data_IF_262666265317
#
_entry.id   IF_262666265317
#
_cell.length_a   1.000
_cell.length_b   1.000
_cell.length_c   1.000
_cell.angle_alpha   90.00
_cell.angle_beta   90.00
_cell.angle_gamma   90.00
#
_symmetry.space_group_name_H-M   'P 1'
#
loop_
_entity.id
_entity.type
_entity.pdbx_description
1 polymer ?
#
# COMPACT_ATOMS: atom_id res chain seq x y z
N UNK A 1 12.39 33.99 8.52
CA UNK A 1 13.25 33.19 8.09
C UNK A 1 13.43 32.85 6.85
N UNK A 2 14.91 33.07 6.15
CA UNK A 2 14.35 33.17 4.61
C UNK A 2 15.41 32.31 3.92
N UNK A 3 15.16 31.87 2.36
CA UNK A 3 15.79 30.30 2.39
C UNK A 3 17.32 30.22 2.65
N UNK A 4 17.69 31.19 2.16
CA UNK A 4 19.67 31.28 2.87
C UNK A 4 19.42 30.89 4.33
N UNK A 5 19.24 30.79 5.59
CA UNK A 5 18.88 30.81 6.69
C UNK A 5 17.83 29.19 6.70
N UNK A 6 17.29 28.98 6.09
CA UNK A 6 17.05 27.26 5.65
C UNK A 6 17.94 26.33 5.20
N UNK A 7 18.96 26.89 4.70
CA UNK A 7 19.56 26.27 3.74
C UNK A 7 20.90 25.75 4.84
N UNK A 8 21.08 26.89 5.67
CA UNK A 8 21.88 27.17 6.50
C UNK A 8 21.56 25.76 7.20
N UNK A 9 20.27 25.92 8.13
CA UNK A 9 19.84 25.08 8.82
C UNK A 9 19.82 23.29 8.38
N UNK A 10 19.86 23.11 7.58
CA UNK A 10 19.55 22.03 6.66
C UNK A 10 21.37 21.25 6.60
N UNK A 11 22.00 21.97 6.21
CA UNK A 11 23.36 21.69 6.11
C UNK A 11 23.99 21.44 7.42
N UNK A 12 23.20 22.19 9.00
CA UNK A 12 24.07 22.25 9.91
C UNK A 12 23.65 20.42 10.55
N UNK A 13 22.27 20.60 10.44
CA UNK A 13 21.51 19.03 10.66
C UNK A 13 21.73 17.75 9.84
N UNK A 14 22.45 17.99 8.92
CA UNK A 14 22.84 16.85 7.96
C UNK A 14 24.36 16.63 9.05
N UNK A 15 23.91 14.94 8.91
CA UNK A 15 24.99 14.03 10.02
C UNK A 15 26.35 13.94 8.72
N UNK A 16 25.98 13.62 7.93
CA UNK A 16 26.91 13.58 6.46
C UNK A 16 27.21 14.20 5.58
N UNK A 17 28.33 15.44 5.37
CA UNK A 17 28.35 15.96 4.68
C UNK A 17 28.82 16.05 3.31
N UNK A 18 28.33 16.90 2.47
CA UNK A 18 28.87 16.50 1.25
C UNK A 18 30.08 15.83 0.34
N UNK A 19 31.74 16.01 1.18
CA UNK A 19 32.32 15.15 1.03
C UNK A 19 31.87 13.97 1.34
N UNK A 20 31.83 13.51 2.09
CA UNK A 20 31.61 11.52 2.91
C UNK A 20 30.74 11.66 1.76
N UNK A 21 29.32 11.47 1.07
CA UNK A 21 29.17 11.31 0.17
C UNK A 21 29.09 11.00 -1.01
N UNK A 22 30.49 11.85 -1.24
CA UNK A 22 31.17 11.62 -2.73
C UNK A 22 31.88 10.40 -2.54
N UNK A 23 32.43 10.70 -1.71
CA UNK A 23 33.44 9.32 -0.93
C UNK A 23 33.03 8.14 -1.32
N UNK A 24 31.83 7.91 -1.07
CA UNK A 24 31.09 6.92 -1.15
C UNK A 24 30.90 5.66 -2.80
N UNK A 25 31.20 4.82 -2.82
CA UNK A 25 32.18 4.09 -4.13
C UNK A 25 30.60 3.28 -4.37
N UNK A 26 30.11 3.95 -5.57
CA UNK A 26 28.78 3.59 -5.66
C UNK A 26 28.92 1.99 -6.58
N UNK A 27 30.12 2.05 -6.94
CA UNK A 27 30.10 0.90 -8.41
C UNK A 27 30.08 -0.40 -7.92
N UNK A 28 30.70 -0.88 -7.21
CA UNK A 28 30.76 -1.93 -6.58
C UNK A 28 29.63 -2.63 -6.00
N UNK A 29 29.16 -1.75 -4.65
CA UNK A 29 27.70 -2.24 -3.96
C UNK A 29 26.53 -2.45 -5.21
N UNK A 30 26.16 -1.77 -5.91
CA UNK A 30 25.26 -1.83 -7.16
C UNK A 30 25.60 -3.11 -7.88
N UNK A 31 26.93 -3.62 -7.83
CA UNK A 31 27.42 -4.58 -9.18
C UNK A 31 26.82 -6.13 -8.23
N UNK A 32 27.52 -5.88 -6.77
CA UNK A 32 27.00 -7.23 -5.95
C UNK A 32 25.63 -7.88 -5.42
N UNK A 33 24.51 -6.85 -6.18
CA UNK A 33 23.23 -6.73 -5.51
C UNK A 33 22.47 -6.84 -6.69
N UNK A 34 23.43 -6.87 -8.28
CA UNK A 34 22.55 -7.30 -9.13
C UNK A 34 23.05 -8.64 -9.65
N UNK A 35 24.11 -9.04 -9.33
CA UNK A 35 24.43 -10.49 -9.35
C UNK A 35 23.59 -11.60 -8.72
N UNK A 36 23.11 -11.20 -7.79
CA UNK A 36 22.15 -12.34 -6.38
C UNK A 36 20.78 -11.58 -7.49
N UNK A 37 20.38 -11.40 -7.46
CA UNK A 37 19.17 -11.30 -8.11
C UNK A 37 19.02 -11.91 -9.41
N UNK A 38 19.85 -12.13 -10.40
CA UNK A 38 19.85 -12.96 -11.47
C UNK A 38 20.14 -14.71 -11.30
N UNK A 39 21.25 -14.40 -10.21
CA UNK A 39 21.68 -16.10 -9.99
C UNK A 39 20.59 -16.81 -8.89
N UNK A 40 19.31 -16.48 -8.61
CA UNK A 40 18.15 -17.57 -8.49
C UNK A 40 17.70 -18.65 -8.72
N UNK A 41 18.40 -19.36 -9.52
CA UNK A 41 17.62 -20.71 -9.88
C UNK A 41 16.75 -21.48 -8.72
N UNK A 42 15.17 -21.41 -8.96
CA UNK A 42 14.40 -22.22 -8.32
C UNK A 42 14.24 -23.34 -9.12
N UNK A 43 14.46 -24.68 -8.00
CA UNK A 43 14.58 -26.41 -8.21
C UNK A 43 13.14 -26.25 -8.82
N UNK A 44 12.77 -27.14 -9.29
CA UNK A 44 11.48 -27.64 -9.37
C UNK A 44 10.96 -29.04 -8.62
N UNK A 45 9.68 -28.69 -8.05
CA UNK A 45 9.77 -30.36 -7.37
C UNK A 45 9.07 -31.25 -8.34
N UNK A 46 9.68 -32.53 -7.88
CA UNK A 46 9.35 -33.59 -8.57
C UNK A 46 8.16 -34.23 -7.91
N UNK A 47 6.88 -34.05 -8.26
CA UNK A 47 5.58 -34.81 -7.75
C UNK A 47 5.65 -36.00 -7.74
N UNK A 48 5.71 -36.51 -6.52
CA UNK A 48 5.64 -38.21 -6.45
C UNK A 48 3.72 -38.45 -6.19
N UNK A 49 3.71 -39.07 -7.49
CA UNK A 49 2.06 -40.25 -7.15
C UNK A 49 1.66 -40.88 -6.15
N UNK A 50 0.58 -40.64 -5.00
CA UNK A 50 0.11 -41.57 -4.28
C UNK A 50 -0.71 -42.12 -4.84
N UNK A 51 -1.31 -43.50 -4.89
CA UNK A 51 -2.10 -44.03 -5.20
C UNK A 51 -2.70 -44.62 -4.01
N UNK A 52 -4.44 -44.42 -3.98
CA UNK A 52 -4.76 -44.28 -2.84
C UNK A 52 -6.20 -45.02 -3.05
N UNK A 53 -6.73 -46.36 -2.74
CA UNK A 53 -7.98 -46.55 -3.17
C UNK A 53 -9.44 -46.41 -2.56
N UNK A 54 -10.21 -46.03 -3.03
CA UNK A 54 -11.25 -45.80 -2.46
C UNK A 54 -12.19 -46.87 -2.24
N UNK A 55 -12.53 -47.06 -0.60
CA UNK A 55 -13.55 -47.38 -0.25
C UNK A 55 -15.02 -46.72 0.48
N UNK A 56 -16.20 -46.86 -0.47
CA UNK A 56 -17.41 -45.82 -0.14
C UNK A 56 -18.02 -46.85 0.56
N UNK A 57 -18.83 -46.26 2.12
CA UNK A 57 -19.63 -46.92 2.93
C UNK A 57 -20.37 -45.79 3.44
N UNK A 58 -21.61 -46.09 2.49
CA UNK A 58 -22.72 -45.13 2.67
C UNK A 58 -23.54 -45.48 4.01
N UNK A 59 -23.88 -44.79 4.90
CA UNK A 59 -24.96 -44.73 5.97
C UNK A 59 -25.94 -43.55 6.04
N UNK A 60 -26.59 -43.28 5.81
CA UNK A 60 -27.77 -42.32 5.69
C UNK A 60 -28.69 -42.37 7.07
N UNK A 61 -28.61 -41.08 7.87
CA UNK A 61 -29.61 -40.73 8.76
C UNK A 61 -29.39 -38.99 8.82
N UNK A 62 -30.97 -38.80 8.47
CA UNK A 62 -31.33 -37.15 8.83
C UNK A 62 -31.60 -37.24 10.34
N UNK A 63 -30.96 -35.65 10.34
CA UNK A 63 -31.85 -34.56 11.41
C UNK A 63 -31.21 -33.55 11.34
N UNK A 64 -32.23 -32.34 10.59
CA UNK A 64 -32.18 -30.88 10.48
C UNK A 64 -32.35 -30.04 11.98
N UNK A 65 -31.21 -29.30 11.19
CA UNK A 65 -31.49 -27.99 12.05
C UNK A 65 -30.95 -27.05 11.43
N UNK A 66 -31.65 -26.01 10.92
CA UNK A 66 -31.45 -25.18 9.94
C UNK A 66 -30.49 -24.21 10.69
N UNK A 67 -29.12 -23.84 10.50
CA UNK A 67 -28.34 -22.38 10.60
C UNK A 67 -27.72 -22.71 9.25
N UNK A 68 -28.18 -21.18 8.79
CA UNK A 68 -27.38 -20.65 7.14
C UNK A 68 -26.32 -20.35 7.51
N UNK A 69 -25.19 -21.29 7.77
CA UNK A 69 -23.85 -21.21 7.01
C UNK A 69 -23.55 -21.79 5.83
N UNK A 70 -23.66 -20.73 4.86
CA UNK A 70 -22.91 -21.49 3.30
C UNK A 70 -21.67 -21.37 3.48
N UNK A 71 -20.77 -21.84 3.86
CA UNK A 71 -19.53 -22.21 3.65
C UNK A 71 -19.36 -24.12 3.36
N UNK A 72 -19.47 -23.83 2.98
CA UNK A 72 -19.83 -25.43 2.18
C UNK A 72 -18.39 -25.69 1.15
N UNK A 73 -17.50 -26.46 1.34
CA UNK A 73 -16.05 -26.95 1.25
C UNK A 73 -16.02 -27.40 -0.66
N UNK A 74 -15.95 -25.84 -1.12
CA UNK A 74 -15.82 -26.06 -3.09
C UNK A 74 -14.51 -26.99 -3.38
N UNK A 75 -14.54 -27.99 -3.94
CA UNK A 75 -13.17 -28.36 -4.58
C UNK A 75 -12.34 -26.84 -5.30
N UNK A 76 -11.35 -27.04 -4.97
CA UNK A 76 -10.34 -26.55 -5.97
C UNK A 76 -10.77 -26.45 -7.66
N UNK A 77 -11.80 -25.17 -8.13
CA UNK A 77 -11.95 -25.44 -9.23
C UNK A 77 -13.06 -25.88 -10.37
N UNK A 78 -14.36 -25.55 -8.76
CA UNK A 78 -15.96 -25.35 -9.25
C UNK A 78 -16.44 -24.33 -9.88
N UNK A 79 -16.80 -24.46 -11.45
CA UNK A 79 -16.78 -23.12 -11.96
C UNK A 79 -18.44 -22.71 -11.54
N UNK A 80 -19.52 -23.36 -10.86
CA UNK A 80 -20.17 -22.85 -10.24
C UNK A 80 -20.03 -22.18 -8.58
N UNK A 81 -19.01 -21.93 -8.24
CA UNK A 81 -18.62 -21.57 -6.99
C UNK A 81 -18.81 -19.98 -6.88
N UNK A 82 -19.45 -19.23 -6.45
CA UNK A 82 -19.09 -17.49 -6.26
C UNK A 82 -18.25 -17.15 -6.38
N UNK A 83 -18.05 -16.48 -7.49
CA UNK A 83 -16.81 -15.75 -8.14
C UNK A 83 -16.64 -14.95 -6.77
N UNK A 84 -15.15 -14.80 -5.71
CA UNK A 84 -14.99 -13.80 -4.90
C UNK A 84 -15.20 -12.23 -5.55
N UNK A 85 -15.61 -11.51 -4.94
CA UNK A 85 -15.75 -10.01 -5.39
C UNK A 85 -14.35 -9.62 -5.61
N UNK A 86 -13.43 -10.26 -5.07
CA UNK A 86 -12.23 -10.03 -4.18
C UNK A 86 -11.09 -10.56 -5.62
N UNK A 87 -11.58 -11.67 -6.37
CA UNK A 87 -10.60 -12.29 -6.93
C UNK A 87 -10.24 -13.53 -6.13
N UNK A 88 -9.24 -13.99 -7.37
CA UNK A 88 -8.19 -15.14 -6.52
C UNK A 88 -6.77 -14.49 -6.27
N UNK A 89 -5.96 -13.31 -6.71
CA UNK A 89 -5.14 -13.20 -6.68
C UNK A 89 -5.05 -12.52 -5.42
N UNK A 90 -5.56 -11.98 -4.85
CA UNK A 90 -5.71 -11.03 -3.63
C UNK A 90 -6.40 -12.16 -2.49
N UNK A 91 -6.93 -12.96 -2.47
CA UNK A 91 -7.34 -13.96 -1.83
C UNK A 91 -6.02 -14.67 -1.59
N UNK A 92 -5.22 -15.27 -2.99
CA UNK A 92 -3.64 -15.62 -2.33
C UNK A 92 -2.89 -14.72 -1.41
N UNK A 93 -2.76 -13.42 -1.81
CA UNK A 93 -1.94 -12.63 -1.20
C UNK A 93 -2.57 -12.13 0.31
N UNK A 94 -3.95 -12.24 0.95
CA UNK A 94 -4.71 -12.42 2.21
C UNK A 94 -4.13 -13.54 2.70
N UNK A 95 -4.10 -14.64 2.23
CA UNK A 95 -3.82 -16.09 2.75
C UNK A 95 -2.31 -16.04 3.02
N UNK A 96 -1.43 -15.38 2.61
CA UNK A 96 0.25 -14.71 2.75
C UNK A 96 0.51 -13.91 3.78
N UNK A 97 -0.69 -13.09 3.65
CA UNK A 97 -0.04 -11.79 4.88
C UNK A 97 -0.83 -11.57 6.19
N UNK A 98 -0.78 -10.69 7.26
CA UNK A 98 -1.12 -10.99 8.20
C UNK A 98 -2.58 -10.70 8.49
N UNK A 99 -3.40 -11.32 8.56
CA UNK A 99 -5.07 -11.08 8.63
C UNK A 99 -5.48 -10.31 10.37
N UNK A 100 -5.50 -9.37 10.12
CA UNK A 100 -5.48 -9.01 11.75
C UNK A 100 -7.12 -8.17 11.83
N UNK A 101 -7.81 -7.68 12.95
CA UNK A 101 -8.71 -7.24 13.26
C UNK A 101 -8.39 -6.45 14.62
N UNK A 102 -9.75 -5.80 15.09
CA UNK A 102 -9.51 -5.01 16.77
C UNK A 102 -10.53 -6.02 17.04
N UNK A 103 -10.43 -6.60 18.09
CA UNK A 103 -11.68 -6.94 18.89
C UNK A 103 -12.31 -6.40 19.91
N UNK A 104 -12.64 -4.79 19.56
CA UNK A 104 -13.50 -3.79 19.83
C UNK A 104 -14.44 -2.79 18.58
N UNK A 105 -15.31 -3.41 18.91
CA UNK A 105 -16.25 -3.15 17.63
C UNK A 105 -16.85 -1.23 16.96
N UNK A 106 -15.80 -0.67 18.12
CA UNK A 106 -15.71 0.51 17.87
C UNK A 106 -14.49 1.47 17.37
N UNK A 107 -13.57 0.44 16.75
CA UNK A 107 -12.42 0.12 15.47
C UNK A 107 -12.74 -0.70 14.48
N UNK A 108 -12.50 0.17 13.40
CA UNK A 108 -12.96 -0.95 12.18
C UNK A 108 -11.47 -0.27 11.22
N UNK A 109 -11.34 -1.18 10.14
CA UNK A 109 -10.50 -1.17 9.28
C UNK A 109 -11.05 -0.21 8.40
N UNK A 110 -10.21 1.25 7.99
CA UNK A 110 -10.63 2.53 7.54
C UNK A 110 -9.95 2.72 6.22
N UNK A 111 -8.88 2.04 6.16
CA UNK A 111 -8.11 2.27 4.95
C UNK A 111 -6.72 1.25 4.87
N UNK A 112 -6.39 0.87 3.80
CA UNK A 112 -5.30 -0.13 3.39
C UNK A 112 -4.31 0.42 1.79
N UNK A 113 -3.34 0.87 2.37
CA UNK A 113 -2.57 1.82 1.60
C UNK A 113 -1.92 0.95 0.71
N UNK A 114 -1.36 0.09 1.27
CA UNK A 114 -0.67 -1.29 0.57
C UNK A 114 -1.10 -2.57 1.17
N UNK A 115 -1.25 -3.34 -0.18
CA UNK A 115 -1.14 -4.98 0.25
C UNK A 115 -0.55 -5.71 -0.65
N UNK A 116 0.88 -5.57 -0.58
CA UNK A 116 1.37 -6.88 -1.10
C UNK A 116 1.73 -8.00 -0.08
N UNK A 117 2.55 -9.32 -0.65
CA UNK A 117 2.86 -10.58 -0.31
C UNK A 117 3.44 -10.30 0.91
N UNK A 118 4.51 -9.24 0.49
CA UNK A 118 5.42 -9.38 1.24
C UNK A 118 6.03 -8.05 1.99
N UNK A 119 5.32 -7.28 1.94
CA UNK A 119 5.13 -5.84 2.60
C UNK A 119 3.25 -5.30 2.53
N UNK A 120 3.10 -4.23 3.43
CA UNK A 120 1.88 -3.35 3.45
C UNK A 120 1.02 -2.97 4.28
N UNK A 121 0.40 -2.46 4.45
CA UNK A 121 -0.15 -1.71 5.50
C UNK A 121 -1.52 -1.71 5.85
N UNK A 122 -2.24 -1.69 6.99
CA UNK A 122 -3.39 -1.76 7.28
C UNK A 122 -3.93 -1.02 8.49
N UNK A 123 -4.29 0.31 7.98
CA UNK A 123 -5.17 1.22 9.12
C UNK A 123 -6.69 0.71 9.60
N UNK A 124 -6.47 1.24 11.12
CA UNK A 124 -7.47 1.39 11.96
C UNK A 124 -8.00 2.30 12.90
N UNK A 125 -9.21 2.91 12.86
CA UNK A 125 -9.56 4.18 13.05
C UNK A 125 -10.98 3.89 14.20
N UNK A 126 -10.93 4.76 14.93
CA UNK A 126 -12.33 5.36 16.08
C UNK A 126 -11.87 6.66 16.05
N UNK A 127 -13.10 7.15 15.47
CA UNK A 127 -13.26 8.93 15.72
C UNK A 127 -12.17 9.60 14.76
N UNK A 128 -11.22 9.94 16.02
CA UNK A 128 -9.77 10.92 15.58
C UNK A 128 -8.78 9.84 15.89
N UNK A 129 -9.04 9.21 16.43
CA UNK A 129 -7.70 8.21 16.64
C UNK A 129 -7.27 7.01 15.76
N UNK A 130 -6.44 6.64 15.30
CA UNK A 130 -6.17 6.02 14.48
C UNK A 130 -4.85 4.74 14.92
N UNK A 131 -4.95 3.30 14.30
CA UNK A 131 -3.53 2.90 14.50
C UNK A 131 -3.48 1.88 13.16
N UNK A 132 -2.19 1.65 13.08
CA UNK A 132 -1.59 1.61 11.77
C UNK A 132 -0.85 0.28 11.85
N UNK A 133 -0.86 -0.67 11.01
CA UNK A 133 -0.33 -2.14 10.99
C UNK A 133 0.33 -2.47 9.81
N UNK A 134 1.69 -2.03 9.60
CA UNK A 134 2.84 -2.43 8.66
C UNK A 134 3.23 -3.88 8.77
N UNK A 135 2.75 -4.50 7.77
CA UNK A 135 3.81 -6.03 7.80
C UNK A 135 5.55 -5.39 7.11
N UNK A 136 6.21 -6.45 7.05
CA UNK A 136 7.53 -5.70 5.97
C UNK A 136 8.56 -7.04 6.34
N UNK A 137 9.17 -7.00 5.07
CA UNK A 137 10.56 -8.62 5.17
C UNK A 137 11.01 -8.10 6.80
N UNK A 138 11.66 -9.90 6.71
CA UNK A 138 12.55 -9.79 7.60
C UNK A 138 13.46 -9.43 8.00
N UNK A 139 14.41 -9.21 6.44
CA UNK A 139 15.34 -8.32 6.45
C UNK A 139 15.76 -7.03 7.40
N UNK A 140 14.51 -6.42 7.07
CA UNK A 140 14.13 -5.07 7.42
C UNK A 140 14.10 -4.93 8.82
N UNK A 141 14.24 -5.49 9.47
CA UNK A 141 13.93 -5.86 10.77
C UNK A 141 15.02 -4.99 12.07
N UNK A 142 16.18 -5.29 11.54
CA UNK A 142 17.12 -4.72 12.08
C UNK A 142 17.14 -3.41 12.04
N UNK A 143 17.56 -2.66 10.60
CA UNK A 143 17.47 -1.43 10.06
C UNK A 143 16.45 -0.37 11.25
N UNK A 144 15.31 -1.14 11.07
CA UNK A 144 14.13 -0.57 12.44
C UNK A 144 14.25 -0.41 13.38
N UNK A 145 15.06 -1.65 14.18
CA UNK A 145 15.62 -1.58 15.60
C UNK A 145 16.75 -0.64 16.01
N UNK A 146 17.39 -0.55 14.95
CA UNK A 146 18.70 0.66 15.08
C UNK A 146 18.16 1.82 14.61
N UNK A 147 16.78 2.05 14.01
CA UNK A 147 16.58 3.22 13.39
C UNK A 147 17.08 3.80 12.60
N UNK A 148 17.85 3.10 11.51
CA UNK A 148 18.39 3.84 10.44
C UNK A 148 17.44 3.49 9.32
N UNK A 149 16.11 2.89 9.49
CA UNK A 149 15.09 3.12 8.92
C UNK A 149 13.96 4.04 9.34
N UNK A 150 13.87 4.16 10.44
CA UNK A 150 13.38 5.20 11.24
C UNK A 150 14.02 6.45 11.88
N UNK A 151 14.25 7.38 11.27
CA UNK A 151 15.19 8.26 12.04
C UNK A 151 14.24 9.34 12.63
N UNK A 152 14.60 9.37 14.04
CA UNK A 152 13.92 10.20 14.78
C UNK A 152 12.77 9.36 16.06
N UNK A 153 13.82 8.15 15.65
CA UNK A 153 13.13 7.10 16.71
C UNK A 153 14.62 7.38 18.12
N UNK A 154 13.46 7.18 19.31
CA UNK A 154 14.90 6.70 20.59
C UNK A 154 15.19 5.90 20.95
N UNK A 155 16.81 5.81 21.33
CA UNK A 155 17.71 4.91 21.31
C UNK A 155 17.35 3.78 22.30
N UNK A 156 16.50 4.06 23.32
CA UNK A 156 15.82 3.17 24.22
C UNK A 156 14.33 3.11 23.92
N UNK A 157 13.97 1.95 23.83
CA UNK A 157 12.32 1.50 23.80
C UNK A 157 11.73 0.74 25.30
N UNK A 158 10.73 0.89 25.82
CA UNK A 158 10.05 -0.10 26.61
C UNK A 158 9.99 -1.62 26.15
N UNK A 159 9.44 -2.24 26.78
CA UNK A 159 8.78 -3.94 26.34
C UNK A 159 7.45 -3.81 26.20
N UNK A 160 7.28 -4.03 25.09
CA UNK A 160 5.31 -4.61 25.27
C UNK A 160 5.07 -5.81 24.48
N UNK A 161 3.85 -6.10 24.33
CA UNK A 161 3.34 -7.73 23.99
C UNK A 161 2.56 -6.91 23.42
N UNK A 162 2.14 -8.29 22.37
CA UNK A 162 0.90 -7.77 21.81
C UNK A 162 0.87 -9.35 20.53
N UNK A 163 0.04 -9.79 19.78
CA UNK A 163 -0.50 -11.48 19.40
C UNK A 163 0.58 -11.82 20.07
N UNK A 164 0.52 -12.30 21.02
CA UNK A 164 1.39 -13.65 21.91
C UNK A 164 2.91 -13.70 21.98
N UNK A 165 3.13 -11.79 21.27
CA UNK A 165 4.78 -11.51 20.63
C UNK A 165 5.24 -10.88 21.70
N UNK A 166 6.84 -10.80 22.38
CA UNK A 166 7.17 -10.06 23.04
C UNK A 166 8.05 -9.08 22.62
N UNK A 167 8.09 -7.78 22.09
CA UNK A 167 8.42 -6.51 20.92
C UNK A 167 8.86 -5.31 21.91
N UNK A 168 9.67 -4.21 21.63
CA UNK A 168 9.63 -2.79 21.42
C UNK A 168 8.72 -1.49 21.13
N UNK A 169 8.23 -0.96 21.82
CA UNK A 169 8.02 0.14 21.88
C UNK A 169 8.55 1.62 22.07
N UNK A 170 8.80 2.53 21.09
CA UNK A 170 8.81 3.60 21.09
C UNK A 170 8.25 4.61 20.99
N UNK A 171 8.06 6.00 21.39
CA UNK A 171 7.50 7.33 21.66
C UNK A 171 8.59 7.89 20.24
N UNK A 172 7.87 8.52 19.57
CA UNK A 172 8.39 9.38 18.35
C UNK A 172 7.90 10.28 17.96
N UNK A 173 8.21 11.53 18.01
CA UNK A 173 8.01 12.79 18.35
C UNK A 173 7.38 13.34 19.38
N UNK A 174 5.63 12.82 19.43
CA UNK A 174 5.01 13.41 20.81
C UNK A 174 5.02 11.97 21.45
N UNK A 175 4.62 12.81 22.78
CA UNK A 175 4.51 11.71 24.17
C UNK A 175 3.44 10.19 23.84
N UNK A 176 2.35 10.77 22.83
CA UNK A 176 1.27 9.77 22.44
C UNK A 176 1.26 8.93 20.99
N UNK A 177 2.70 9.57 20.14
CA UNK A 177 2.94 8.75 18.97
C UNK A 177 3.75 7.77 19.05
N UNK A 178 3.11 6.25 19.55
CA UNK A 178 3.81 4.87 19.62
C UNK A 178 3.73 4.22 18.71
N UNK A 179 4.75 3.38 18.75
CA UNK A 179 5.52 2.39 17.04
C UNK A 179 6.00 0.91 18.18
N UNK A 180 5.25 0.67 18.04
CA UNK A 180 5.68 -1.08 18.42
C UNK A 180 6.81 -1.90 17.55
N UNK A 181 7.48 -2.44 17.46
CA UNK A 181 8.24 -3.50 16.41
C UNK A 181 7.98 -4.52 17.36
N UNK A 182 7.26 -6.01 16.57
CA UNK A 182 7.36 -7.12 17.30
C UNK A 182 8.61 -7.99 16.32
N UNK A 183 8.92 -8.85 17.10
CA UNK A 183 10.38 -9.64 16.67
C UNK A 183 9.63 -10.63 15.16
N UNK A 184 10.26 -10.91 14.12
CA UNK A 184 9.94 -11.80 13.07
C UNK A 184 9.15 -12.68 13.45
N UNK A 185 8.43 -13.21 12.60
CA UNK A 185 7.24 -14.59 13.04
C UNK A 185 7.28 -14.88 11.17
N UNK A 186 7.75 -16.42 11.20
CA UNK A 186 7.34 -16.36 9.46
C UNK A 186 8.27 -15.41 8.98
N UNK A 187 7.42 -14.73 7.88
CA UNK A 187 8.43 -14.21 6.28
C UNK A 187 8.72 -12.56 6.44
N UNK A 188 8.08 -12.36 8.03
CA UNK A 188 7.53 -10.31 7.96
C UNK A 188 7.57 -10.45 9.92
N UNK A 189 8.24 -8.98 10.22
CA UNK A 189 7.82 -8.56 11.50
C UNK A 189 6.67 -7.66 11.01
N UNK A 190 6.37 -7.31 12.14
CA UNK A 190 5.01 -6.03 12.20
C UNK A 190 5.87 -5.09 12.96
N UNK A 191 5.42 -3.85 12.30
CA UNK A 191 5.24 -2.33 12.85
C UNK A 191 3.82 -1.74 13.19
N UNK A 192 3.94 -1.63 14.05
CA UNK A 192 2.66 -1.34 14.70
C UNK A 192 2.09 0.08 15.18
N UNK A 193 2.03 1.40 14.65
CA UNK A 193 2.03 2.45 14.84
C UNK A 193 0.35 3.07 15.21
N UNK A 194 0.49 3.92 16.84
CA UNK A 194 -0.86 5.19 17.14
C UNK A 194 -0.48 6.00 17.49
N UNK A 195 -1.63 6.82 17.57
CA UNK A 195 -1.84 8.02 18.61
C UNK A 195 -2.84 7.69 19.05
N UNK A 196 -3.07 7.53 20.45
CA UNK A 196 -3.95 7.05 20.93
C UNK A 196 -4.25 7.37 22.58
N UNK A 197 -3.39 8.34 22.78
CA UNK A 197 -3.56 9.62 23.61
C UNK A 197 -2.35 9.17 24.67
N UNK A 198 -1.87 7.59 24.87
CA UNK A 198 -1.23 7.10 26.02
C UNK A 198 -0.48 5.92 25.66
N UNK A 199 0.18 5.72 26.45
CA UNK A 199 1.04 4.20 26.15
C UNK A 199 0.66 3.00 26.67
N UNK A 200 -0.23 3.54 28.10
CA UNK A 200 -1.21 2.57 28.54
C UNK A 200 -2.69 2.59 27.67
N UNK A 201 -3.62 3.13 27.36
CA UNK A 201 -4.29 3.23 26.15
C UNK A 201 -3.92 2.21 24.95
N UNK A 202 -2.69 2.34 24.23
CA UNK A 202 -2.10 2.18 23.61
C UNK A 202 -1.38 0.30 23.63
N UNK A 203 -1.44 -0.19 24.97
CA UNK A 203 -1.26 -1.09 25.35
C UNK A 203 -2.47 -2.49 25.05
N UNK A 204 -3.42 -1.24 26.12
CA UNK A 204 -4.86 -1.71 26.28
C UNK A 204 -5.37 -2.19 24.75
N UNK A 205 -5.22 -1.39 23.47
CA UNK A 205 -5.45 -1.37 22.27
C UNK A 205 -4.74 -2.99 21.45
N UNK A 206 -3.76 -3.01 21.88
CA UNK A 206 -2.89 -3.84 21.08
C UNK A 206 -3.44 -5.19 21.56
N UNK A 207 -3.85 -5.03 23.29
CA UNK A 207 -4.59 -7.04 23.76
C UNK A 207 -5.74 -7.05 23.09
N UNK A 208 -6.38 -5.92 22.47
CA UNK A 208 -7.45 -6.56 21.48
C UNK A 208 -7.21 -7.02 20.07
N UNK A 209 -5.56 -6.84 19.77
CA UNK A 209 -5.50 -7.25 18.50
C UNK A 209 -5.35 -9.08 17.99
N UNK A 210 -5.82 -9.42 17.38
CA UNK A 210 -6.20 -10.90 16.98
C UNK A 210 -5.75 -10.97 15.19
N UNK A 211 -5.12 -12.52 15.11
CA UNK A 211 -5.41 -12.58 13.62
C UNK A 211 -6.63 -13.52 13.60
N UNK A 212 -7.30 -13.33 12.23
CA UNK A 212 -8.62 -13.91 12.10
C UNK A 212 -8.06 -15.07 10.56
N UNK A 213 -9.45 -16.10 10.50
CA UNK A 213 -9.29 -16.16 8.77
C UNK A 213 -9.62 -15.23 7.73
N UNK A 214 -9.25 -15.86 6.74
CA UNK A 214 -9.87 -14.87 5.22
C UNK A 214 -10.96 -14.51 5.19
N UNK A 215 -12.18 -14.85 5.17
CA UNK A 215 -13.13 -14.67 5.57
C UNK A 215 -13.58 -13.91 6.19
N UNK A 216 -13.49 -13.89 7.05
CA UNK A 216 -13.56 -12.98 8.48
C UNK A 216 -12.91 -11.65 8.10
N UNK A 217 -11.72 -11.36 7.97
CA UNK A 217 -11.07 -10.38 7.58
C UNK A 217 -11.44 -9.66 6.39
N UNK A 218 -12.23 -10.76 4.97
CA UNK A 218 -12.60 -10.17 3.99
C UNK A 218 -14.12 -9.46 4.55
N UNK A 219 -14.56 -9.59 5.27
CA UNK A 219 -15.94 -9.39 6.11
C UNK A 219 -16.17 -7.80 6.79
N UNK A 220 -14.41 -7.80 7.51
CA UNK A 220 -14.35 -6.38 7.98
C UNK A 220 -14.03 -5.66 7.32
N UNK A 221 -13.72 -5.81 5.72
CA UNK A 221 -13.41 -4.92 4.97
C UNK A 221 -14.60 -3.22 5.07
N UNK A 222 -14.19 -2.18 4.91
CA UNK A 222 -15.27 -1.12 4.43
C UNK A 222 -15.64 -1.39 3.45
N UNK A 223 -16.28 -0.66 3.03
CA UNK A 223 -17.44 -0.36 1.50
C UNK A 223 -16.48 0.25 0.34
N UNK A 224 -15.75 1.44 1.33
CA UNK A 224 -14.73 2.44 0.43
C UNK A 224 -13.21 1.38 0.14
N UNK A 225 -13.28 0.29 -0.06
CA UNK A 225 -12.52 -0.70 -0.53
C UNK A 225 -12.91 -1.01 -1.74
N UNK A 226 -12.48 -0.75 -3.08
CA UNK A 226 -12.56 -0.85 -4.59
C UNK A 226 -12.42 -2.66 -4.61
N UNK A 227 -13.40 -3.09 -4.49
CA UNK A 227 -13.07 -4.65 -4.98
C UNK A 227 -12.69 -4.90 -6.43
N UNK A 228 -12.22 -5.98 -7.06
CA UNK A 228 -11.79 -6.25 -7.97
C UNK A 228 -12.86 -5.96 -9.17
N UNK A 229 -13.90 -7.32 -8.66
CA UNK A 229 -15.10 -6.90 -9.79
C UNK A 229 -15.94 -5.57 -9.67
N UNK A 230 -15.54 -4.55 -8.75
CA UNK A 230 -15.80 -3.13 -8.81
C UNK A 230 -15.39 -2.34 -9.51
N UNK A 231 -13.85 -2.65 -9.88
CA UNK A 231 -12.65 -2.00 -10.62
C UNK A 231 -13.30 -1.08 -12.14
N UNK A 232 -13.79 -1.89 -12.71
CA UNK A 232 -14.37 -1.46 -13.81
C UNK A 232 -15.32 -0.04 -14.05
N UNK A 233 -16.07 -0.31 -13.40
CA UNK A 233 -17.48 1.11 -12.50
C UNK A 233 -16.56 1.54 -12.15
N UNK A 234 -15.78 1.79 -11.29
CA UNK A 234 -15.02 2.69 -10.46
C UNK A 234 -14.42 3.42 -11.57
N UNK A 235 -13.46 2.70 -12.50
CA UNK A 235 -12.47 3.47 -13.15
C UNK A 235 -13.63 4.86 -13.95
N UNK A 236 -14.75 3.97 -14.54
CA UNK A 236 -15.44 4.93 -15.69
C UNK A 236 -16.07 6.12 -14.59
N UNK A 237 -16.63 6.07 -13.44
CA UNK A 237 -16.80 7.12 -12.14
C UNK A 237 -15.58 7.97 -12.38
N UNK A 238 -14.78 7.57 -12.57
CA UNK A 238 -13.23 8.61 -12.31
C UNK A 238 -12.83 9.41 -13.27
N UNK A 239 -13.38 8.44 -14.65
CA UNK A 239 -12.68 9.51 -15.61
C UNK A 239 -14.19 9.96 -16.22
N UNK A 240 -15.25 9.83 -15.52
CA UNK A 240 -16.30 10.68 -16.11
C UNK A 240 -15.79 11.79 -16.73
N UNK A 241 -15.01 12.72 -15.86
CA UNK A 241 -14.97 13.96 -16.12
C UNK A 241 -13.62 14.54 -16.15
N UNK A 242 -12.56 13.70 -16.69
CA UNK A 242 -11.02 13.73 -16.93
C UNK A 242 -10.59 13.42 -18.25
N UNK A 243 -10.46 14.37 -18.95
CA UNK A 243 -9.68 14.17 -19.85
C UNK A 243 -8.45 13.22 -19.85
N UNK A 244 -8.41 12.36 -20.94
CA UNK A 244 -7.41 11.29 -21.04
C UNK A 244 -6.73 11.08 -22.01
N UNK A 245 -5.83 11.16 -22.12
CA UNK A 245 -4.74 11.13 -23.04
C UNK A 245 -4.95 9.86 -24.04
N UNK A 246 -4.63 10.13 -25.56
CA UNK A 246 -4.76 9.11 -26.39
C UNK A 246 -4.16 7.71 -26.60
N UNK A 247 -4.72 7.08 -26.55
CA UNK A 247 -4.25 5.19 -26.31
C UNK A 247 -4.40 5.29 -24.54
N UNK A 248 -4.94 6.04 -23.68
CA UNK A 248 -4.59 5.21 -22.23
C UNK A 248 -5.35 4.01 -22.07
N UNK A 249 -4.41 3.41 -21.71
CA UNK A 249 -4.95 2.00 -21.21
C UNK A 249 -5.39 2.09 -20.25
N UNK A 250 -6.78 1.26 -19.70
CA UNK A 250 -7.28 0.75 -18.47
C UNK A 250 -7.16 -0.35 -18.09
N UNK A 251 -6.70 -1.47 -19.00
CA UNK A 251 -6.34 -2.54 -18.35
C UNK A 251 -5.29 -3.24 -17.28
N UNK A 252 -4.40 -2.28 -16.85
CA UNK A 252 -3.43 -2.51 -15.90
C UNK A 252 -4.06 -2.29 -14.35
N UNK A 253 -5.34 -1.48 -14.21
CA UNK A 253 -5.91 -0.57 -13.35
C UNK A 253 -7.09 -1.72 -13.30
N UNK A 254 -7.65 -2.95 -13.63
CA UNK A 254 -8.56 -4.31 -13.83
C UNK A 254 -7.69 -5.04 -12.74
N UNK A 255 -6.33 -5.09 -12.60
CA UNK A 255 -5.78 -5.86 -11.68
C UNK A 255 -4.84 -5.51 -10.46
N UNK A 256 -5.13 -4.75 -10.30
CA UNK A 256 -4.95 -3.54 -8.87
C UNK A 256 -5.46 -4.32 -8.00
N UNK A 257 -4.82 -5.07 -7.18
CA UNK A 257 -5.34 -5.01 -6.03
C UNK A 257 -6.09 -4.46 -4.92
N UNK A 258 -7.12 -4.15 -4.95
CA UNK A 258 -7.83 -4.44 -3.78
C UNK A 258 -7.07 -2.50 -2.81
N UNK A 259 -8.08 -1.94 -3.03
CA UNK A 259 -7.44 -0.50 -2.65
C UNK A 259 -8.40 0.14 -2.41
N UNK A 260 -8.36 1.27 -1.10
CA UNK A 260 -9.22 2.28 -0.67
C UNK A 260 -9.51 2.92 -2.28
N UNK A 261 -11.31 3.61 -2.22
CA UNK A 261 -11.17 5.05 -3.39
C UNK A 261 -10.05 5.71 -3.37
N UNK A 262 -9.48 6.40 -2.47
CA UNK A 262 -8.54 7.48 -2.54
C UNK A 262 -7.41 6.90 -3.11
N UNK A 263 -6.91 5.71 -2.77
CA UNK A 263 -5.40 5.08 -3.55
C UNK A 263 -5.67 4.43 -4.87
N UNK A 264 -6.95 3.58 -5.12
CA UNK A 264 -7.24 3.35 -6.67
C UNK A 264 -7.07 4.82 -7.29
N UNK A 265 -7.87 5.87 -7.12
CA UNK A 265 -7.56 7.12 -7.44
C UNK A 265 -6.76 7.88 -7.72
N UNK A 266 -5.38 7.31 -6.82
CA UNK A 266 -3.93 8.24 -7.04
C UNK A 266 -3.41 7.20 -8.29
N UNK A 267 -3.53 6.27 -8.10
CA UNK A 267 -2.95 5.24 -8.91
C UNK A 267 -3.85 5.59 -10.77
N UNK A 268 -4.87 5.67 -10.84
CA UNK A 268 -5.42 6.37 -12.44
C UNK A 268 -5.02 8.01 -12.46
N UNK A 269 -5.10 8.71 -11.59
CA UNK A 269 -5.16 9.90 -11.95
C UNK A 269 -3.49 10.12 -12.35
N UNK A 270 -2.64 9.58 -11.43
CA UNK A 270 -1.26 9.36 -11.94
C UNK A 270 -0.91 8.93 -13.11
N UNK A 271 -1.38 7.91 -13.51
CA UNK A 271 -0.87 7.35 -14.57
C UNK A 271 -1.62 8.50 -16.10
N UNK A 272 -2.92 8.82 -15.99
CA UNK A 272 -3.08 9.88 -16.61
C UNK A 272 -2.70 11.38 -16.45
N UNK A 273 -2.21 11.36 -15.54
CA UNK A 273 -1.26 12.23 -15.43
C UNK A 273 0.32 12.41 -16.48
N UNK A 274 0.40 10.98 -16.06
CA UNK A 274 2.30 10.78 -17.01
C UNK A 274 1.73 10.66 -17.95
N UNK A 275 0.41 10.00 -18.65
CA UNK A 275 0.35 9.82 -19.99
C UNK A 275 0.17 11.06 -21.08
N UNK A 276 -0.60 12.47 -20.11
CA UNK A 276 -0.11 13.52 -20.63
C UNK A 276 1.09 14.21 -20.57
N UNK A 277 1.72 13.87 -19.85
CA UNK A 277 3.55 14.01 -19.47
C UNK A 277 3.87 13.46 -20.86
N UNK A 278 3.99 12.10 -21.37
CA UNK A 278 4.55 11.73 -22.23
C UNK A 278 3.63 12.03 -23.53
N UNK A 279 2.70 12.25 -23.75
CA UNK A 279 2.07 13.01 -24.75
C UNK A 279 2.87 14.28 -25.06
N UNK A 280 2.96 15.06 -24.23
CA UNK A 280 3.78 16.69 -24.20
C UNK A 280 5.34 16.27 -24.48
N UNK A 281 6.06 15.13 -23.91
CA UNK A 281 7.27 15.22 -24.20
C UNK A 281 7.66 14.77 -25.39
N UNK A 282 6.71 13.77 -26.65
CA UNK A 282 6.52 13.50 -27.62
C UNK A 282 6.38 14.44 -28.88
N UNK A 283 5.09 15.13 -28.50
CA UNK A 283 4.89 16.07 -28.92
C UNK A 283 6.28 17.30 -29.24
N UNK A 284 6.56 17.89 -28.40
CA UNK A 284 7.82 18.60 -28.31
C UNK A 284 8.92 18.00 -29.04
N UNK A 285 9.38 16.83 -29.43
CA UNK A 285 10.22 16.38 -29.80
C UNK A 285 9.91 16.66 -31.54
N UNK A 286 8.88 16.02 -31.52
CA UNK A 286 8.05 16.37 -33.44
C UNK A 286 7.75 18.23 -33.29
N UNK A 287 8.21 18.98 -32.47
CA UNK A 287 7.43 19.81 -33.04
C UNK A 287 6.14 20.45 -33.26
N UNK A 288 5.29 19.61 -32.72
CA UNK A 288 3.70 19.33 -32.23
C UNK A 288 3.42 20.24 -31.34
N UNK A 289 3.13 21.79 -31.83
CA UNK A 289 2.29 22.76 -31.07
C UNK A 289 1.58 22.27 -30.28
N UNK A 290 0.14 21.97 -31.16
CA UNK A 290 -1.22 21.60 -30.68
C UNK A 290 -0.86 20.30 -30.17
N UNK A 291 -0.19 19.22 -29.89
CA UNK A 291 -0.39 18.18 -29.22
C UNK A 291 0.33 18.85 -27.80
N UNK A 292 0.94 19.68 -27.69
CA UNK A 292 1.45 20.10 -26.66
C UNK A 292 0.63 20.96 -25.75
N UNK A 293 0.06 21.65 -26.32
CA UNK A 293 -0.96 22.63 -25.69
C UNK A 293 -2.34 21.72 -25.50
N UNK A 294 -2.53 20.68 -25.85
CA UNK A 294 -3.42 19.90 -25.58
C UNK A 294 -3.56 19.23 -23.74
N UNK A 295 -2.02 18.61 -24.30
CA UNK A 295 -1.59 18.36 -22.42
C UNK A 295 -1.58 19.41 -21.71
N UNK A 296 -0.78 20.84 -22.07
CA UNK A 296 -0.80 21.49 -20.81
C UNK A 296 -2.38 21.90 -20.59
N UNK A 297 -3.17 21.82 -21.53
CA UNK A 297 -5.22 22.31 -20.88
C UNK A 297 -5.21 20.78 -19.99
N UNK A 298 -5.11 19.84 -20.82
CA UNK A 298 -6.07 18.91 -19.80
C UNK A 298 -5.36 18.84 -18.38
N UNK A 299 -4.04 18.87 -18.04
CA UNK A 299 -3.35 19.24 -16.33
C UNK A 299 -3.66 20.24 -15.72
N UNK A 300 -3.57 21.15 -16.65
CA UNK A 300 -3.92 22.57 -15.92
C UNK A 300 -5.61 22.90 -15.47
N UNK A 301 -6.06 21.95 -16.27
CA UNK A 301 -7.77 21.43 -15.94
C UNK A 301 -7.75 20.72 -14.35
N UNK A 302 -6.92 20.04 -14.40
CA UNK A 302 -6.86 19.15 -13.04
C UNK A 302 -7.39 19.54 -11.66
N UNK A 303 -7.74 20.70 -11.55
CA UNK A 303 -8.63 21.30 -10.53
C UNK A 303 -10.03 21.11 -10.24
N UNK A 304 -10.71 20.90 -11.93
CA UNK A 304 -12.16 20.73 -12.03
C UNK A 304 -12.45 19.10 -11.76
N UNK A 305 -11.41 18.24 -11.84
CA UNK A 305 -11.34 16.27 -11.65
C UNK A 305 -11.90 16.67 -10.53
N UNK A 306 -13.32 16.05 -10.82
CA UNK A 306 -13.85 15.53 -9.37
C UNK A 306 -13.41 14.38 -8.69
N UNK A 307 -12.89 13.42 -9.28
CA UNK A 307 -12.15 12.62 -8.42
C UNK A 307 -11.12 13.55 -7.59
N UNK A 308 -10.05 14.21 -8.25
CA UNK A 308 -9.12 14.78 -7.16
C UNK A 308 -9.98 15.89 -6.10
N UNK A 309 -11.02 16.27 -6.57
CA UNK A 309 -11.49 17.07 -5.36
C UNK A 309 -11.68 16.31 -4.08
N UNK A 310 -12.45 15.02 -4.71
CA UNK A 310 -12.75 14.15 -3.48
C UNK A 310 -11.97 13.52 -2.78
N UNK A 311 -10.57 13.51 -3.40
CA UNK A 311 -9.32 13.13 -2.76
C UNK A 311 -8.47 14.02 -1.89
N UNK A 312 -8.78 15.01 -2.31
CA UNK A 312 -8.13 16.45 -1.28
C UNK A 312 -8.92 16.88 0.05
N UNK A 313 -10.00 16.07 0.00
CA UNK A 313 -10.89 15.76 1.53
C UNK A 313 -9.64 14.99 2.57
N UNK A 314 -9.39 13.52 1.92
CA UNK A 314 -8.64 12.97 2.49
C UNK A 314 -7.03 12.93 2.43
N UNK A 315 -6.79 13.60 1.67
CA UNK A 315 -5.25 13.64 1.44
C UNK A 315 -4.51 14.33 0.29
N UNK A 316 -3.16 14.42 0.87
CA UNK A 316 -2.34 15.40 -0.31
C UNK A 316 -2.22 14.83 -2.11
N UNK A 317 -2.43 14.21 -2.13
CA UNK A 317 -2.36 13.30 -3.97
C UNK A 317 -2.66 14.46 -4.61
N UNK A 318 -4.35 15.16 -4.69
CA UNK A 318 -4.44 15.74 -5.65
C UNK A 318 -3.65 17.65 -5.68
N UNK A 319 -3.11 17.38 -4.86
CA UNK A 319 -2.12 18.70 -4.50
C UNK A 319 -0.71 18.69 -5.27
N UNK A 320 -0.69 17.21 -5.88
CA UNK A 320 0.86 17.03 -6.30
C UNK A 320 0.31 16.67 -7.96
N UNK A 321 -1.04 16.71 -8.55
CA UNK A 321 -1.21 16.54 -9.65
C UNK A 321 -1.52 18.75 -10.73
N UNK A 322 -2.63 18.94 -9.54
CA UNK A 322 -2.10 20.21 -9.37
C UNK A 322 -0.98 21.27 -9.49
N UNK A 323 -0.03 20.84 -9.24
CA UNK A 323 1.29 21.34 -8.81
C UNK A 323 2.41 21.26 -10.04
N UNK A 324 2.06 20.03 -10.50
CA UNK A 324 2.28 19.26 -11.98
C UNK A 324 1.71 20.23 -13.10
N UNK A 325 0.24 19.85 -12.96
CA UNK A 325 -0.69 20.80 -14.23
C UNK A 325 0.21 22.44 -14.30
N UNK A 326 0.10 22.86 -13.22
CA UNK A 326 0.75 24.71 -13.17
C UNK A 326 2.08 24.22 -13.29
N UNK A 327 3.08 23.99 -12.76
CA UNK A 327 4.38 23.62 -13.69
C UNK A 327 4.68 23.59 -15.08
N UNK A 328 3.86 22.96 -15.52
CA UNK A 328 3.65 22.19 -16.94
C UNK A 328 3.27 23.49 -17.40
N UNK A 329 2.23 24.01 -17.44
CA UNK A 329 1.96 25.68 -18.03
C UNK A 329 2.82 26.48 -18.12
N UNK A 330 3.71 26.69 -17.20
CA UNK A 330 5.10 27.16 -16.93
C UNK A 330 6.11 27.16 -17.68
N UNK A 331 6.03 25.92 -18.25
CA UNK A 331 7.45 25.25 -19.01
C UNK A 331 8.48 24.81 -17.69
N UNK A 332 7.83 24.73 -16.53
CA UNK A 332 8.80 24.44 -15.42
C UNK A 332 8.57 22.77 -15.15
N UNK A 333 9.74 22.38 -16.44
CA UNK A 333 9.96 20.83 -16.06
C UNK A 333 10.55 20.05 -14.56
N UNK A 334 11.37 20.60 -14.32
CA UNK A 334 11.84 20.30 -12.84
C UNK A 334 10.95 19.85 -12.28
N UNK A 335 9.96 20.88 -11.88
CA UNK A 335 9.22 20.96 -10.74
C UNK A 335 7.99 19.81 -11.24
N UNK A 336 7.52 19.79 -12.58
CA UNK A 336 6.85 19.16 -13.47
C UNK A 336 7.19 17.66 -12.94
N UNK A 337 8.88 17.09 -12.83
CA UNK A 337 9.40 15.62 -12.75
C UNK A 337 9.12 15.36 -11.39
N UNK A 338 9.60 16.21 -10.54
CA UNK A 338 9.18 16.08 -8.80
C UNK A 338 7.63 16.40 -8.39
N UNK A 339 6.80 16.97 -8.76
CA UNK A 339 5.40 16.98 -8.88
C UNK A 339 4.90 15.19 -9.10
N UNK A 340 4.89 15.12 -10.54
CA UNK A 340 4.42 14.12 -11.32
C UNK A 340 5.01 12.81 -10.77
N UNK A 341 6.28 12.34 -10.22
CA UNK A 341 7.09 11.56 -10.69
C UNK A 341 6.94 9.98 -11.46
N UNK A 342 6.70 10.53 -12.38
CA UNK A 342 6.68 9.94 -13.98
C UNK A 342 8.38 9.38 -14.15
N UNK A 343 8.53 8.26 -13.08
CA UNK A 343 9.53 7.22 -13.29
C UNK A 343 9.05 6.11 -14.68
N UNK A 344 9.50 6.07 -16.13
CA UNK A 344 9.23 5.28 -17.00
C UNK A 344 10.25 4.43 -16.67
#
# INVERSE_FOLDING_TARGET
MNDNELDRLLMRANPYGDETVRKLTTDDAVSDLLEDIISTDTPTPKLRRSVRRRTVVLVAAAAAVAIALTGVFFPRGNPAAPVSAYGAEFRAVTDATPRLVIDDPAWKIVDIPAFRADEGEIRFGRDKKRLQVNWYPVSLYAGYLQGTKDPGKPAHGSPIEALGQKGTVFQVGTSTDLTAYLPPKGRHFLMIRGDVGSLAAYRSLLAKLKTVDTEAWLDAMPDTIVKQSDAPRVIDEMLADVPVPNGFDRTPFLKILVLSRYQFGAKVTGAISCGWLAQWNAAKKAGDAEKMQEAVTALAGSRSWKILQEMDKQGGWSYWIWAGGDALRKGDMARVATALDCRS
#
